data_IF_386344081304
#
_entry.id   IF_386344081304
#
_cell.length_a   1.000
_cell.length_b   1.000
_cell.length_c   1.000
_cell.angle_alpha   90.00
_cell.angle_beta   90.00
_cell.angle_gamma   90.00
#
_symmetry.space_group_name_H-M   'P 1'
#
loop_
_entity.id
_entity.type
_entity.pdbx_description
1 polymer ?
#
# COMPACT_ATOMS: atom_id res chain seq x y z
N UNK A 1 42.15 -36.41 25.89
CA UNK A 1 41.25 -36.51 25.67
C UNK A 1 40.04 -35.67 26.21
N UNK A 2 40.11 -34.27 26.64
CA UNK A 2 39.26 -33.33 27.44
C UNK A 2 39.34 -32.28 27.19
N UNK A 3 39.98 -31.29 26.14
CA UNK A 3 40.23 -30.22 26.40
C UNK A 3 39.49 -29.32 24.93
N UNK A 4 38.98 -30.02 24.25
CA UNK A 4 37.80 -29.74 22.67
C UNK A 4 36.58 -29.41 23.23
N UNK A 5 35.93 -29.74 24.32
CA UNK A 5 34.53 -29.66 24.11
C UNK A 5 34.14 -28.57 24.75
N UNK A 6 34.66 -27.79 26.17
CA UNK A 6 34.35 -26.98 27.27
C UNK A 6 34.40 -25.74 26.25
N UNK A 7 35.47 -25.44 25.02
CA UNK A 7 35.54 -24.13 24.25
C UNK A 7 34.18 -24.08 23.66
N UNK A 8 33.90 -24.49 22.71
CA UNK A 8 32.60 -24.89 21.92
C UNK A 8 31.41 -24.12 22.72
N UNK A 9 31.19 -24.74 23.91
CA UNK A 9 29.97 -24.18 24.71
C UNK A 9 30.32 -22.83 24.75
N UNK A 10 31.28 -22.24 25.31
CA UNK A 10 31.46 -20.71 25.20
C UNK A 10 31.40 -19.93 24.03
N UNK A 11 32.37 -20.41 22.75
CA UNK A 11 31.62 -19.72 21.58
C UNK A 11 30.56 -19.60 21.10
N UNK A 12 29.98 -20.24 21.37
CA UNK A 12 27.95 -20.68 21.09
C UNK A 12 27.85 -18.94 21.45
N UNK A 13 27.72 -19.09 22.51
CA UNK A 13 27.06 -17.82 23.23
C UNK A 13 27.71 -16.27 22.39
N UNK A 14 28.71 -16.31 22.69
CA UNK A 14 29.69 -15.23 21.53
C UNK A 14 29.27 -15.18 20.17
N UNK A 15 28.99 -16.33 19.47
CA UNK A 15 28.74 -16.71 18.11
C UNK A 15 27.62 -16.04 17.93
N UNK A 16 25.94 -16.29 19.03
CA UNK A 16 25.27 -15.76 19.03
C UNK A 16 25.13 -14.30 19.16
N UNK A 17 25.34 -13.76 20.03
CA UNK A 17 25.80 -11.99 20.91
C UNK A 17 26.12 -11.57 19.52
N UNK A 18 27.38 -11.94 18.63
CA UNK A 18 27.75 -11.19 17.45
C UNK A 18 26.89 -11.30 16.23
N UNK A 19 26.06 -11.80 16.28
CA UNK A 19 24.95 -12.17 14.97
C UNK A 19 24.00 -11.21 15.68
N UNK A 20 23.63 -10.87 16.47
CA UNK A 20 23.00 -9.88 17.30
C UNK A 20 23.31 -8.54 17.64
N UNK A 21 24.66 -8.42 17.44
CA UNK A 21 25.15 -7.25 17.02
C UNK A 21 25.06 -6.95 15.92
N UNK A 22 25.81 -7.68 14.58
CA UNK A 22 25.64 -7.54 13.30
C UNK A 22 24.42 -7.11 12.70
N UNK A 23 23.15 -7.85 13.19
CA UNK A 23 21.52 -7.64 12.82
C UNK A 23 21.50 -6.40 12.93
N UNK A 24 21.95 -5.04 13.78
CA UNK A 24 21.93 -3.94 14.38
C UNK A 24 22.46 -3.40 13.21
N UNK A 25 23.68 -3.64 12.33
CA UNK A 25 24.15 -2.93 11.30
C UNK A 25 23.74 -3.15 9.65
N UNK A 26 22.81 -3.45 9.58
CA UNK A 26 21.67 -3.89 8.79
C UNK A 26 21.49 -2.13 7.73
N UNK A 27 22.12 -2.05 6.65
CA UNK A 27 21.57 -0.79 6.22
C UNK A 27 20.22 -0.53 6.07
N UNK A 28 19.63 0.33 6.43
CA UNK A 28 18.22 0.75 7.08
C UNK A 28 17.71 0.82 5.07
N UNK A 29 16.27 0.07 4.92
CA UNK A 29 15.65 0.14 3.99
C UNK A 29 15.11 1.44 3.05
N UNK A 30 16.10 2.25 2.25
CA UNK A 30 15.68 3.26 1.63
C UNK A 30 14.39 3.11 1.02
N UNK A 31 13.07 3.47 1.82
CA UNK A 31 12.37 3.38 1.02
C UNK A 31 11.64 4.42 0.97
N UNK A 32 10.97 4.66 -0.27
CA UNK A 32 10.90 6.33 -0.62
C UNK A 32 9.66 6.37 -0.03
N UNK A 33 9.44 7.64 0.81
CA UNK A 33 8.69 8.14 1.51
C UNK A 33 7.34 8.36 0.75
N UNK A 34 6.11 8.51 1.89
CA UNK A 34 4.82 8.15 1.13
C UNK A 34 4.77 9.92 0.88
N UNK A 35 3.89 9.94 -0.57
CA UNK A 35 3.75 11.26 -1.20
C UNK A 35 2.69 12.44 -0.29
N UNK A 36 3.40 13.64 0.51
CA UNK A 36 2.81 14.26 0.74
C UNK A 36 1.64 15.24 0.05
N UNK A 37 0.37 14.09 0.22
CA UNK A 37 -0.64 14.74 -0.60
C UNK A 37 -1.40 15.93 0.45
N UNK A 38 -1.98 16.80 -0.13
CA UNK A 38 -2.80 17.66 1.30
C UNK A 38 -4.73 17.20 0.55
N UNK A 39 -5.32 16.21 1.15
CA UNK A 39 -6.10 15.57 1.34
C UNK A 39 -6.50 14.58 2.26
N UNK A 40 -8.01 14.74 2.05
CA UNK A 40 -9.05 14.27 3.48
C UNK A 40 -8.63 12.63 3.14
N UNK A 41 -9.51 12.59 1.84
CA UNK A 41 -8.88 11.05 1.33
C UNK A 41 -8.10 10.91 -0.05
N UNK A 42 -7.60 9.84 -0.49
CA UNK A 42 -6.86 9.59 -1.96
C UNK A 42 -6.59 8.19 -2.41
N UNK A 43 -6.77 7.79 -3.11
CA UNK A 43 -6.63 6.55 -3.91
C UNK A 43 -5.92 6.50 -5.55
N UNK A 44 -4.45 6.47 -5.56
CA UNK A 44 -4.06 6.13 -6.98
C UNK A 44 -3.75 4.34 -7.41
N UNK A 45 -4.67 4.02 -8.05
CA UNK A 45 -5.05 2.97 -8.22
C UNK A 45 -4.73 2.73 -10.18
N UNK A 46 -4.23 1.38 -10.83
CA UNK A 46 -3.95 1.46 -12.12
C UNK A 46 -6.19 0.57 -12.51
N UNK A 47 -6.25 1.22 -13.35
CA UNK A 47 -8.14 1.26 -13.68
C UNK A 47 -7.84 -0.23 -14.12
N UNK A 48 -7.02 -0.89 -15.48
CA UNK A 48 -7.10 -2.04 -15.59
C UNK A 48 -6.93 -3.68 -14.29
N UNK A 49 -5.76 -3.14 -13.62
CA UNK A 49 -5.12 -4.37 -12.86
C UNK A 49 -6.03 -4.76 -11.16
N UNK A 50 -6.63 -3.48 -11.43
CA UNK A 50 -7.18 -2.49 -10.01
C UNK A 50 -5.85 -3.29 -9.05
N UNK A 51 -4.50 -2.46 -9.07
CA UNK A 51 -3.41 -2.56 -8.14
C UNK A 51 -3.46 -1.32 -8.01
N UNK A 52 -3.43 -1.12 -6.30
CA UNK A 52 -3.22 0.56 -5.78
C UNK A 52 -1.42 0.27 -5.22
N UNK A 53 -1.23 1.54 -6.18
CA UNK A 53 -0.34 2.21 -5.75
C UNK A 53 0.15 3.05 -4.61
N UNK A 54 -1.03 4.00 -4.24
CA UNK A 54 -1.10 4.64 -2.80
C UNK A 54 -2.54 5.05 -2.87
N UNK A 55 -2.33 4.82 -1.00
CA UNK A 55 -3.99 5.30 -0.76
C UNK A 55 -3.63 6.18 0.74
N UNK A 56 -5.14 6.84 0.68
CA UNK A 56 -4.74 7.53 2.50
C UNK A 56 -6.12 7.40 2.43
N UNK A 57 -6.77 7.18 3.74
CA UNK A 57 -8.12 7.11 3.89
C UNK A 57 -9.22 6.53 3.02
N UNK A 58 -9.11 6.16 2.04
CA UNK A 58 -9.60 5.79 0.56
C UNK A 58 -11.04 5.81 1.00
N UNK A 59 -11.48 4.75 2.54
CA UNK A 59 -13.05 4.00 2.54
C UNK A 59 -13.47 5.18 3.44
N UNK A 60 -12.94 6.20 3.88
CA UNK A 60 -13.46 7.65 4.56
C UNK A 60 -14.53 8.29 3.74
N UNK A 61 -15.78 8.16 4.23
CA UNK A 61 -17.09 8.75 3.74
C UNK A 61 -17.09 10.32 3.57
N UNK A 62 -16.58 11.13 2.48
CA UNK A 62 -16.36 12.79 1.98
C UNK A 62 -17.67 13.25 0.91
N UNK A 63 -17.90 14.18 1.27
CA UNK A 63 -18.96 14.81 0.18
C UNK A 63 -18.20 14.82 -1.28
N UNK A 64 -19.23 14.01 -1.86
CA UNK A 64 -18.36 14.01 -3.21
C UNK A 64 -19.02 15.38 -4.00
N UNK A 65 -19.48 16.37 -3.50
CA UNK A 65 -19.82 17.79 -4.25
C UNK A 65 -20.05 17.16 -5.59
N UNK A 66 -19.31 18.33 -6.65
CA UNK A 66 -19.25 17.69 -8.13
C UNK A 66 -18.88 16.09 -9.03
N UNK A 67 -18.41 15.33 -8.01
CA UNK A 67 -17.92 14.09 -8.41
C UNK A 67 -19.35 13.56 -8.28
N UNK A 68 -20.53 13.73 -7.84
CA UNK A 68 -21.93 13.25 -8.38
C UNK A 68 -22.10 12.76 -9.51
N UNK A 69 -21.46 14.01 -9.97
CA UNK A 69 -21.92 13.74 -11.65
C UNK A 69 -21.67 13.07 -12.89
N UNK A 70 -20.20 11.94 -11.70
CA UNK A 70 -19.58 10.98 -12.87
C UNK A 70 -21.02 9.71 -12.66
N UNK A 71 -21.15 9.19 -11.67
CA UNK A 71 -22.35 8.60 -11.67
C UNK A 71 -23.75 9.21 -12.20
N UNK A 72 -24.49 10.44 -12.48
CA UNK A 72 -25.08 10.90 -12.84
C UNK A 72 -24.91 10.87 -14.84
N UNK A 73 -23.97 11.21 -15.09
CA UNK A 73 -23.54 10.72 -16.29
C UNK A 73 -23.44 9.21 -16.63
N UNK A 74 -23.17 8.35 -16.06
CA UNK A 74 -22.74 6.76 -15.81
C UNK A 74 -24.36 6.41 -15.89
N UNK A 75 -25.45 7.00 -15.25
CA UNK A 75 -26.76 6.27 -15.03
C UNK A 75 -27.13 7.08 -16.71
N UNK A 76 -27.10 7.75 -17.48
CA UNK A 76 -27.45 8.73 -18.37
C UNK A 76 -27.14 7.83 -19.64
N UNK A 77 -26.22 7.64 -19.91
CA UNK A 77 -24.97 6.64 -20.87
C UNK A 77 -26.04 5.17 -20.75
N UNK A 78 -25.75 4.89 -19.17
CA UNK A 78 -26.83 3.63 -19.20
C UNK A 78 -28.11 3.60 -20.06
N UNK A 79 -28.82 4.75 -19.49
CA UNK A 79 -30.15 4.60 -20.35
C UNK A 79 -30.20 4.74 -21.71
N UNK A 80 -29.26 5.38 -22.12
CA UNK A 80 -29.02 5.52 -23.51
C UNK A 80 -28.98 4.37 -24.59
N UNK A 81 -27.75 3.50 -24.00
CA UNK A 81 -27.67 2.06 -24.12
C UNK A 81 -28.67 1.50 -24.41
N UNK A 82 -29.62 1.14 -23.08
CA UNK A 82 -30.58 0.42 -23.12
C UNK A 82 -31.85 0.77 -23.68
N UNK A 83 -31.77 2.08 -24.29
CA UNK A 83 -32.77 2.57 -25.85
C UNK A 83 -34.00 3.16 -24.69
N UNK A 84 -33.80 3.98 -23.55
CA UNK A 84 -35.22 4.51 -22.32
C UNK A 84 -35.07 5.86 -22.88
N UNK A 85 -33.85 6.46 -23.51
CA UNK A 85 -33.90 7.70 -23.57
C UNK A 85 -32.97 7.76 -25.27
N UNK A 86 -33.41 8.91 -26.47
CA UNK A 86 -32.30 8.74 -26.76
C UNK A 86 -31.63 10.14 -26.69
N UNK A 87 -30.26 10.28 -27.66
CA UNK A 87 -29.21 11.13 -27.40
C UNK A 87 -29.97 12.66 -27.91
N UNK A 88 -30.93 12.82 -28.26
CA UNK A 88 -31.86 13.90 -28.92
C UNK A 88 -32.89 14.19 -28.36
N UNK A 89 -33.57 13.60 -27.16
CA UNK A 89 -34.22 13.64 -26.72
C UNK A 89 -34.34 14.78 -25.78
#
# INVERSE_FOLDING_TARGET
>A
MSEIDMKKIKIFPVILLLCLFFSVLSPAALALDDPAVTAKAVLLADADSGRVFFSQNADERVYPASLTKIVTVFLAVEAIERGDVLPTD
#
